data_IF_418060256013
#
_entry.id   IF_418060256013
#
_cell.length_a   1.000
_cell.length_b   1.000
_cell.length_c   1.000
_cell.angle_alpha   90.00
_cell.angle_beta   90.00
_cell.angle_gamma   90.00
#
_symmetry.space_group_name_H-M   'P 1'
#
loop_
_entity.id
_entity.type
_entity.pdbx_description
1 polymer ?
#
# COMPACT_ATOMS: atom_id res chain seq x y z
N UNK A 1 14.14 -18.30 -55.25
CA UNK A 1 14.44 -18.59 -53.77
C UNK A 1 14.63 -17.28 -52.97
N UNK A 2 14.13 -16.97 -52.30
CA UNK A 2 14.38 -15.51 -51.75
C UNK A 2 13.75 -15.68 -49.93
N UNK A 3 14.17 -16.45 -48.88
CA UNK A 3 14.31 -16.31 -47.70
C UNK A 3 13.95 -14.90 -46.93
N UNK A 4 12.43 -14.81 -46.56
CA UNK A 4 12.11 -14.50 -45.54
C UNK A 4 12.35 -14.93 -44.10
N UNK A 5 13.17 -14.10 -43.88
CA UNK A 5 13.58 -14.44 -42.02
C UNK A 5 12.33 -13.68 -41.22
N UNK A 6 12.04 -14.51 -41.12
CA UNK A 6 10.83 -14.11 -39.59
C UNK A 6 11.37 -13.81 -38.52
N UNK A 7 11.40 -12.17 -38.09
CA UNK A 7 11.96 -11.79 -37.10
C UNK A 7 10.98 -12.37 -35.85
N UNK A 8 11.83 -13.71 -34.80
CA UNK A 8 10.64 -13.32 -33.87
C UNK A 8 11.00 -12.13 -32.46
N UNK A 9 10.12 -11.39 -32.40
CA UNK A 9 9.82 -10.53 -31.34
C UNK A 9 9.67 -10.82 -30.04
N UNK A 10 10.99 -11.42 -29.18
CA UNK A 10 10.56 -11.73 -27.84
C UNK A 10 10.34 -10.67 -27.27
N UNK A 11 8.58 -10.87 -26.53
CA UNK A 11 8.25 -9.72 -25.71
C UNK A 11 8.71 -10.16 -24.40
N UNK A 12 9.87 -9.83 -23.73
CA UNK A 12 10.46 -10.22 -22.51
C UNK A 12 9.51 -8.81 -21.33
N UNK A 13 8.31 -9.40 -20.61
CA UNK A 13 7.84 -9.53 -19.54
C UNK A 13 8.80 -9.16 -18.21
N UNK A 14 9.34 -8.22 -18.19
CA UNK A 14 10.39 -8.19 -16.76
C UNK A 14 8.70 -8.01 -15.69
N UNK A 15 8.78 -8.89 -15.51
CA UNK A 15 8.30 -9.29 -13.71
C UNK A 15 8.70 -8.45 -13.06
N UNK A 16 8.16 -6.86 -12.42
CA UNK A 16 9.45 -6.22 -11.42
C UNK A 16 8.83 -7.14 -10.31
N UNK A 17 9.24 -7.64 -8.98
CA UNK A 17 8.92 -7.64 -7.87
C UNK A 17 8.48 -6.91 -7.23
N UNK A 18 6.63 -6.67 -6.82
CA UNK A 18 5.90 -5.78 -6.28
C UNK A 18 5.18 -6.84 -5.25
N UNK A 19 4.44 -5.80 -3.90
CA UNK A 19 3.57 -6.18 -2.77
C UNK A 19 2.67 -6.80 -3.25
N UNK A 20 2.13 -8.01 -2.78
CA UNK A 20 0.80 -8.24 -2.97
C UNK A 20 -0.66 -7.37 -3.19
N UNK A 21 -0.52 -6.21 -2.84
CA UNK A 21 -1.43 -5.17 -2.16
C UNK A 21 -0.89 -3.94 -2.58
N UNK A 22 -1.56 -2.79 -3.10
CA UNK A 22 -1.19 -1.35 -2.91
C UNK A 22 -0.78 -0.81 -1.89
N UNK A 23 -1.58 -1.33 -0.65
CA UNK A 23 -1.02 -0.64 0.77
C UNK A 23 -1.14 0.91 1.14
N UNK A 24 -0.66 1.24 2.05
CA UNK A 24 -1.00 2.57 2.43
C UNK A 24 -0.41 4.17 1.65
N UNK A 25 -1.28 4.49 1.02
CA UNK A 25 -1.30 5.60 0.30
C UNK A 25 -1.03 7.10 0.87
N UNK A 26 -0.08 8.08 0.18
CA UNK A 26 0.09 9.04 0.79
C UNK A 26 -0.04 10.46 -0.23
N UNK A 27 -0.47 11.26 -0.01
CA UNK A 27 -0.49 12.63 -1.08
C UNK A 27 0.30 13.40 -0.42
N UNK A 28 1.38 13.16 -0.41
CA UNK A 28 2.32 14.26 -0.62
C UNK A 28 2.37 15.64 0.10
N UNK A 29 1.37 15.61 0.96
CA UNK A 29 0.78 17.04 1.70
C UNK A 29 0.77 16.67 3.04
N UNK A 30 0.31 16.15 3.75
CA UNK A 30 0.00 16.03 4.90
C UNK A 30 -0.97 14.61 5.89
N UNK A 31 -0.60 13.43 4.56
CA UNK A 31 -0.61 11.99 4.76
C UNK A 31 0.89 11.49 5.43
N UNK A 32 0.77 10.72 7.31
CA UNK A 32 1.90 10.22 7.37
C UNK A 32 1.15 9.78 8.87
N UNK A 33 2.31 8.75 9.32
CA UNK A 33 2.05 8.36 10.41
C UNK A 33 2.97 8.14 11.83
N UNK A 34 2.46 9.01 12.56
CA UNK A 34 3.35 9.22 13.64
C UNK A 34 3.41 8.45 15.40
N UNK A 35 4.42 7.47 14.76
CA UNK A 35 4.33 6.60 16.04
C UNK A 35 4.77 7.14 17.31
N UNK A 36 4.53 7.35 18.67
CA UNK A 36 5.37 7.56 19.95
C UNK A 36 6.42 6.91 20.24
N UNK A 37 6.95 7.99 20.96
CA UNK A 37 8.10 7.19 21.60
C UNK A 37 8.40 6.06 22.31
N UNK A 38 8.95 4.95 22.13
CA UNK A 38 8.51 3.59 23.26
C UNK A 38 10.19 3.02 23.65
N UNK A 39 9.92 2.56 24.69
CA UNK A 39 11.23 1.92 25.26
C UNK A 39 11.74 0.60 24.34
N UNK A 40 10.78 -0.02 23.68
CA UNK A 40 11.01 -0.89 22.47
C UNK A 40 11.47 -0.49 20.92
N UNK A 41 11.14 0.98 20.80
CA UNK A 41 11.58 1.31 19.40
C UNK A 41 13.22 2.48 19.65
N UNK A 42 13.36 3.52 20.42
CA UNK A 42 13.90 4.47 20.44
C UNK A 42 14.33 5.07 21.90
N UNK A 43 13.64 4.94 22.74
CA UNK A 43 13.84 5.75 24.36
C UNK A 43 14.25 4.20 25.14
N UNK A 44 15.07 3.35 24.78
CA UNK A 44 15.50 2.61 25.69
C UNK A 44 16.63 3.36 26.25
N UNK A 45 17.22 3.10 27.89
CA UNK A 45 18.75 3.47 28.20
C UNK A 45 19.58 2.93 27.65
N UNK A 46 19.47 1.63 26.96
CA UNK A 46 20.57 0.94 26.44
C UNK A 46 20.62 1.58 24.79
N UNK A 47 21.66 1.22 24.24
CA UNK A 47 21.54 1.14 22.94
C UNK A 47 20.92 0.34 22.12
N UNK A 48 20.52 0.06 20.76
CA UNK A 48 19.88 -0.77 20.18
C UNK A 48 21.20 -1.38 19.64
N UNK A 49 21.04 -2.84 19.89
CA UNK A 49 22.30 -3.68 19.34
C UNK A 49 22.50 -4.13 18.07
N UNK A 50 20.86 -4.59 17.77
CA UNK A 50 20.74 -4.77 16.87
C UNK A 50 19.14 -3.91 15.94
N UNK A 51 18.87 -3.74 14.70
CA UNK A 51 17.67 -2.97 14.50
C UNK A 51 17.84 -3.61 12.96
N UNK A 52 16.52 -3.98 12.52
CA UNK A 52 16.11 -4.00 11.07
C UNK A 52 14.85 -2.93 10.93
N UNK A 53 14.94 -1.82 9.78
CA UNK A 53 13.96 -1.55 9.53
C UNK A 53 13.35 -1.34 8.15
N UNK A 54 12.34 -2.10 7.55
CA UNK A 54 12.47 -2.24 6.15
C UNK A 54 10.78 -1.68 5.63
N UNK A 55 11.01 -1.41 4.40
CA UNK A 55 9.22 -1.33 3.62
C UNK A 55 9.37 -1.72 1.91
N UNK A 56 8.73 -2.08 1.50
CA UNK A 56 8.12 -2.03 0.29
C UNK A 56 7.50 0.12 0.05
N UNK A 57 8.16 0.56 -1.02
CA UNK A 57 7.44 2.17 -1.20
C UNK A 57 7.78 1.54 -2.78
N UNK A 58 6.71 2.84 -3.46
CA UNK A 58 6.14 3.58 -4.79
C UNK A 58 6.44 5.08 -4.76
N UNK A 59 6.99 5.71 -5.30
CA UNK A 59 7.02 6.87 -5.39
C UNK A 59 6.17 7.40 -6.52
N UNK A 60 5.66 8.52 -6.36
CA UNK A 60 5.03 9.30 -7.84
C UNK A 60 5.42 10.11 -8.68
N UNK A 61 6.61 10.91 -7.86
CA UNK A 61 8.04 11.58 -8.60
C UNK A 61 9.74 11.85 -7.27
N UNK A 62 9.76 10.92 -7.83
CA UNK A 62 11.43 10.08 -7.18
C UNK A 62 12.34 11.54 -7.36
N UNK A 63 12.10 12.64 -7.91
CA UNK A 63 13.11 13.84 -8.25
C UNK A 63 12.80 14.86 -7.05
N UNK A 64 12.03 15.15 -6.50
CA UNK A 64 12.03 16.04 -4.89
C UNK A 64 12.82 15.01 -3.89
N UNK A 65 12.94 15.40 -2.81
CA UNK A 65 13.40 14.87 -1.39
C UNK A 65 12.21 14.56 -0.97
N UNK A 66 11.87 13.25 -0.43
CA UNK A 66 10.68 12.71 0.09
C UNK A 66 10.88 11.84 1.08
N UNK A 67 10.59 11.91 2.58
CA UNK A 67 10.88 11.08 3.37
C UNK A 67 9.90 9.89 3.36
N UNK A 68 10.92 8.68 3.46
CA UNK A 68 10.01 7.15 4.11
C UNK A 68 9.78 6.86 5.09
N UNK A 69 10.87 6.80 6.15
CA UNK A 69 11.06 7.07 7.23
C UNK A 69 12.15 7.95 8.18
N UNK A 70 11.65 8.23 9.86
CA UNK A 70 12.42 9.16 10.09
C UNK A 70 12.62 8.69 11.62
N UNK A 71 13.25 8.49 12.14
CA UNK A 71 13.12 8.23 14.03
C UNK A 71 14.21 9.22 14.37
N UNK A 72 13.92 10.34 15.27
CA UNK A 72 14.58 11.40 16.48
C UNK A 72 14.38 12.68 15.85
N UNK A 73 15.73 13.28 15.62
CA UNK A 73 15.78 14.40 15.28
C UNK A 73 17.11 15.28 15.07
N UNK A 74 17.22 16.64 15.77
CA UNK A 74 18.53 17.04 15.31
C UNK A 74 20.34 16.51 16.03
N UNK A 75 19.82 15.66 17.20
CA UNK A 75 20.61 15.43 17.92
C UNK A 75 21.14 14.11 17.05
N UNK A 76 20.11 13.30 17.09
CA UNK A 76 20.43 12.05 16.60
C UNK A 76 19.34 11.55 16.00
N UNK A 77 19.46 10.78 14.84
CA UNK A 77 18.24 10.34 14.22
C UNK A 77 18.89 9.49 12.83
N UNK A 78 17.67 8.50 12.38
CA UNK A 78 17.67 7.82 11.10
C UNK A 78 16.55 8.12 10.08
N UNK A 79 16.94 8.43 9.03
CA UNK A 79 16.70 8.77 8.05
C UNK A 79 16.45 7.47 6.57
N UNK A 80 15.59 7.56 6.13
CA UNK A 80 15.10 6.69 4.76
C UNK A 80 14.79 7.73 3.81
N UNK A 81 15.06 7.74 2.47
CA UNK A 81 14.56 8.95 1.90
C UNK A 81 14.89 8.91 0.41
N UNK A 82 13.94 9.26 -0.36
CA UNK A 82 13.94 9.13 -2.12
C UNK A 82 14.93 10.82 -2.69
N UNK A 83 15.74 11.04 -3.13
CA UNK A 83 15.84 12.63 -3.92
C UNK A 83 16.70 12.37 -4.80
N UNK A 84 16.32 12.85 -6.16
CA UNK A 84 16.89 12.63 -7.40
C UNK A 84 17.02 11.13 -8.26
N UNK A 85 15.52 10.54 -8.20
CA UNK A 85 15.86 9.39 -8.60
C UNK A 85 16.84 8.37 -7.89
N UNK A 86 17.29 8.72 -6.77
CA UNK A 86 17.95 7.71 -5.60
C UNK A 86 17.34 7.12 -4.51
N UNK A 87 17.44 6.20 -3.75
CA UNK A 87 17.64 6.21 -2.06
C UNK A 87 18.34 6.38 -1.73
N UNK A 88 18.17 6.82 -0.09
CA UNK A 88 19.23 7.36 0.82
C UNK A 88 18.57 6.48 2.15
N UNK A 89 19.55 6.18 3.05
CA UNK A 89 19.01 5.42 4.21
C UNK A 89 20.24 5.61 5.51
N UNK A 90 19.92 5.78 6.25
CA UNK A 90 21.44 5.77 7.49
C UNK A 90 21.32 6.73 8.74
N UNK A 91 22.08 7.20 9.76
CA UNK A 91 21.73 8.10 10.78
C UNK A 91 23.01 8.82 11.04
N UNK A 92 22.31 9.44 11.90
CA UNK A 92 23.37 10.33 12.42
C UNK A 92 23.51 10.74 14.13
N UNK A 93 24.88 10.90 14.90
CA UNK A 93 24.31 11.07 16.01
C UNK A 93 25.08 12.63 16.07
N UNK A 94 25.07 13.08 17.55
CA UNK A 94 25.82 14.20 18.51
C UNK A 94 25.92 15.46 17.63
N UNK A 95 24.54 15.83 17.09
CA UNK A 95 24.50 16.84 16.09
C UNK A 95 25.16 16.72 15.06
N UNK A 96 25.36 15.44 14.35
CA UNK A 96 25.57 15.22 13.04
C UNK A 96 27.05 15.28 12.97
N UNK A 97 27.89 15.24 13.88
CA UNK A 97 29.69 14.98 13.92
C UNK A 97 29.99 13.10 14.28
N UNK A 98 29.16 12.56 14.33
CA UNK A 98 29.33 11.25 13.28
C UNK A 98 28.00 10.37 12.79
N UNK A 99 28.05 10.06 11.52
CA UNK A 99 27.31 10.01 10.43
C UNK A 99 27.87 9.01 9.63
N UNK A 100 26.65 8.25 9.20
CA UNK A 100 27.03 6.82 8.27
C UNK A 100 25.43 6.99 7.52
N UNK A 101 25.92 7.20 5.91
CA UNK A 101 24.86 7.73 5.11
C UNK A 101 25.37 6.48 4.22
N UNK A 102 24.48 5.69 3.50
CA UNK A 102 24.33 5.40 2.46
C UNK A 102 23.41 5.95 1.40
N UNK A 103 23.69 5.93 0.03
CA UNK A 103 22.73 6.22 -1.82
C UNK A 103 22.91 4.89 -2.18
N UNK A 104 22.06 4.78 -3.43
CA UNK A 104 22.03 4.11 -4.70
C UNK A 104 22.93 4.58 -5.35
N UNK A 105 22.96 4.23 -6.87
CA UNK A 105 23.17 4.92 -8.15
C UNK A 105 22.49 5.67 -8.30
N UNK A 106 22.67 6.60 -9.07
CA UNK A 106 21.71 7.52 -10.06
C UNK A 106 21.09 7.03 -10.59
N UNK A 107 19.69 7.29 -10.73
CA UNK A 107 18.76 6.55 -11.98
C UNK A 107 18.63 4.78 -11.39
N UNK A 108 18.52 4.92 -9.96
CA UNK A 108 18.33 3.69 -9.37
C UNK A 108 16.94 3.26 -9.45
N UNK A 109 16.04 4.28 -9.05
CA UNK A 109 14.50 4.11 -9.01
C UNK A 109 14.10 5.40 -10.14
N UNK A 110 12.79 5.02 -10.45
CA UNK A 110 11.77 5.51 -11.28
C UNK A 110 10.12 5.97 -10.60
N UNK A 111 9.86 6.70 -11.07
CA UNK A 111 8.12 7.10 -10.65
C UNK A 111 7.83 5.97 -10.80
N UNK A 112 6.53 5.59 -9.96
CA UNK A 112 5.53 4.71 -10.46
C UNK A 112 5.62 3.30 -10.24
N UNK A 113 7.40 3.04 -9.68
CA UNK A 113 7.32 1.52 -9.38
C UNK A 113 7.98 1.42 -7.77
N UNK A 114 7.82 0.28 -7.58
CA UNK A 114 8.19 -0.02 -6.53
C UNK A 114 9.45 -1.03 -6.40
N UNK A 115 10.03 -0.29 -4.99
CA UNK A 115 11.22 -0.69 -5.05
C UNK A 115 11.55 -1.82 -2.81
N UNK A 116 11.56 -1.82 -2.62
CA UNK A 116 11.93 -2.76 -0.89
C UNK A 116 13.57 -2.11 -1.14
N UNK A 117 13.00 -1.25 0.45
CA UNK A 117 14.31 -0.85 1.13
C UNK A 117 14.59 -1.38 2.78
N UNK A 118 15.64 -1.61 3.00
CA UNK A 118 16.03 -2.93 4.32
C UNK A 118 17.44 -1.73 4.95
N UNK A 119 17.36 -1.19 6.07
CA UNK A 119 18.42 -0.71 6.83
C UNK A 119 18.83 -1.39 7.96
N UNK A 120 20.00 -2.32 8.41
CA UNK A 120 20.13 -3.37 9.46
C UNK A 120 21.39 -2.80 10.45
N UNK A 121 21.27 -2.75 11.49
CA UNK A 121 21.85 -2.70 12.80
C UNK A 121 22.67 -4.03 12.78
N UNK A 122 23.79 -4.52 13.02
CA UNK A 122 24.57 -5.90 12.94
C UNK A 122 25.12 -6.21 13.88
N UNK A 123 26.11 -7.37 14.12
CA UNK A 123 27.13 -7.50 14.81
C UNK A 123 27.82 -8.66 14.04
N UNK A 124 29.30 -8.04 13.35
CA UNK A 124 29.90 -9.48 12.46
C UNK A 124 31.05 -9.06 13.40
N UNK A 125 31.58 -10.58 14.30
CA UNK A 125 32.77 -10.63 14.67
C UNK A 125 33.14 -9.94 16.45
N UNK A 126 31.76 -9.69 16.90
CA UNK A 126 31.79 -8.92 18.15
C UNK A 126 31.81 -6.98 17.81
N UNK A 127 32.26 -6.97 16.31
CA UNK A 127 31.70 -5.65 15.64
C UNK A 127 30.37 -5.01 15.33
N UNK A 128 29.79 -4.00 15.85
CA UNK A 128 28.30 -3.13 14.86
C UNK A 128 29.24 -3.57 13.61
N UNK A 129 27.73 -4.02 12.62
CA UNK A 129 27.68 -3.90 11.78
C UNK A 129 26.56 -2.90 11.16
N UNK A 130 26.69 -1.64 9.64
CA UNK A 130 25.48 -0.94 9.44
C UNK A 130 25.46 -1.27 7.87
N UNK A 131 24.42 -2.34 7.54
CA UNK A 131 24.22 -2.48 6.19
C UNK A 131 22.65 -1.70 5.83
N UNK A 132 22.66 -2.10 4.87
CA UNK A 132 21.57 -1.53 3.66
C UNK A 132 21.36 -2.15 2.67
N UNK A 133 20.02 -2.83 2.29
CA UNK A 133 20.06 -3.50 1.23
C UNK A 133 18.77 -2.85 0.20
N UNK A 134 18.55 -2.63 -1.19
CA UNK A 134 17.37 -2.76 -1.79
C UNK A 134 16.97 -3.55 -3.25
N UNK A 135 15.50 -3.58 -3.08
CA UNK A 135 15.07 -4.84 -3.79
C UNK A 135 15.95 -6.21 -3.25
N UNK A 136 16.56 -6.97 -1.89
CA UNK A 136 16.35 -8.11 -1.62
C UNK A 136 18.22 -8.44 -1.67
N UNK A 137 19.05 -6.77 -2.53
CA UNK A 137 20.30 -7.45 -2.38
C UNK A 137 20.98 -6.45 -1.23
N UNK A 138 22.35 -6.93 -0.99
CA UNK A 138 23.03 -6.87 0.06
C UNK A 138 24.02 -5.55 -0.64
N UNK A 139 23.92 -4.17 -0.49
CA UNK A 139 24.20 -2.95 -1.12
C UNK A 139 25.47 -2.33 -0.49
N UNK A 140 25.52 -2.02 0.55
CA UNK A 140 26.66 -1.85 1.43
C UNK A 140 26.86 -2.25 3.07
N UNK A 141 27.90 -2.16 3.60
CA UNK A 141 28.16 -2.65 5.00
C UNK A 141 29.35 -1.48 5.50
N UNK A 142 28.75 -0.93 6.87
CA UNK A 142 29.97 -0.06 7.70
C UNK A 142 30.12 -0.63 9.03
N UNK A 143 31.02 -0.51 9.33
CA UNK A 143 31.50 -0.93 11.08
C UNK A 143 31.61 -0.04 12.28
N UNK A 144 31.14 0.09 13.14
CA UNK A 144 31.26 0.81 14.14
C UNK A 144 30.54 1.69 13.99
N UNK A 145 29.62 2.37 13.90
CA UNK A 145 28.14 2.67 13.81
C UNK A 145 27.22 2.47 14.99
N UNK A 146 26.93 2.71 15.84
CA UNK A 146 26.03 2.56 16.69
C UNK A 146 24.77 3.57 17.01
N UNK A 147 23.52 3.57 17.39
CA UNK A 147 22.50 4.60 17.39
C UNK A 147 22.45 4.87 19.00
N UNK A 148 22.56 5.76 20.14
CA UNK A 148 22.34 5.81 21.07
C UNK A 148 20.85 6.11 21.32
N UNK A 149 20.78 5.59 22.86
CA UNK A 149 19.03 6.42 22.83
C UNK A 149 19.12 7.69 22.79
N UNK A 150 17.77 8.10 22.07
CA UNK A 150 17.39 9.15 21.90
C UNK A 150 15.61 9.52 21.52
N UNK A 151 15.65 10.94 21.34
CA UNK A 151 13.86 11.16 21.69
C UNK A 151 14.07 11.51 20.57
N UNK A 152 12.54 11.96 20.14
CA UNK A 152 11.96 12.67 18.75
C UNK A 152 11.07 12.29 18.22
N UNK A 153 10.51 12.89 16.90
CA UNK A 153 9.64 12.13 16.14
C UNK A 153 10.05 10.79 15.51
N UNK A 154 8.87 10.00 15.59
CA UNK A 154 9.33 8.85 14.42
C UNK A 154 8.09 9.13 13.77
N UNK A 155 8.34 8.96 12.36
CA UNK A 155 7.48 9.40 11.43
C UNK A 155 7.77 8.06 10.20
N UNK A 156 6.27 7.42 9.64
CA UNK A 156 6.29 7.22 8.40
C UNK A 156 5.89 8.25 7.42
N UNK A 157 6.51 8.43 6.10
CA UNK A 157 5.58 9.46 4.85
C UNK A 157 6.17 10.69 5.55
N UNK A 158 7.31 11.18 6.16
CA UNK A 158 7.24 12.55 6.39
C UNK A 158 8.91 12.79 7.15
N UNK A 159 9.33 13.75 7.48
CA UNK A 159 10.07 14.46 8.08
C UNK A 159 9.18 15.55 8.98
N UNK A 160 9.97 15.30 10.15
CA UNK A 160 9.42 16.18 11.72
C UNK A 160 10.07 16.70 12.58
N UNK A 161 11.53 16.36 12.58
CA UNK A 161 12.50 16.14 13.94
C UNK A 161 13.66 17.21 13.36
N UNK A 162 13.55 17.96 13.10
CA UNK A 162 14.87 19.05 12.72
C UNK A 162 15.85 18.64 12.22
N UNK A 163 15.71 17.27 11.50
CA UNK A 163 16.39 16.36 10.80
C UNK A 163 17.79 17.23 10.27
N UNK A 164 18.87 16.48 9.82
CA UNK A 164 19.95 16.78 8.96
C UNK A 164 20.35 15.57 7.93
N UNK A 165 20.82 16.25 6.77
CA UNK A 165 20.55 15.01 5.40
C UNK A 165 22.06 15.26 5.44
N UNK A 166 22.68 14.07 4.74
CA UNK A 166 24.03 13.49 3.95
C UNK A 166 24.51 15.67 3.27
N UNK A 167 25.49 16.15 3.26
CA UNK A 167 26.34 16.68 2.46
C UNK A 167 27.39 16.80 1.89
N UNK A 168 27.98 15.82 1.43
CA UNK A 168 29.07 15.04 1.38
C UNK A 168 29.48 15.69 -0.12
N UNK A 169 30.63 16.34 -0.12
CA UNK A 169 31.31 16.32 -1.47
C UNK A 169 31.66 15.49 -2.25
N UNK A 170 32.35 14.48 -1.63
CA UNK A 170 32.47 12.81 -2.49
C UNK A 170 31.65 11.98 -1.63
N UNK A 171 31.16 11.06 -1.89
CA UNK A 171 31.07 9.23 -1.76
C UNK A 171 32.16 8.55 -1.71
N UNK A 172 32.12 7.44 -1.11
CA UNK A 172 32.51 6.51 -1.44
C UNK A 172 31.93 5.41 -2.02
N UNK A 173 32.71 4.90 -2.93
CA UNK A 173 31.77 3.33 -3.07
C UNK A 173 32.02 2.28 -2.34
N UNK A 174 30.91 1.69 -2.53
CA UNK A 174 30.33 0.26 -1.74
C UNK A 174 31.78 -0.76 -1.40
N UNK A 175 31.08 -1.08 -0.06
CA UNK A 175 32.35 -2.06 0.39
C UNK A 175 31.87 -3.91 -0.18
N UNK A 176 30.82 -3.82 -0.78
CA UNK A 176 29.87 -4.94 -0.98
C UNK A 176 30.31 -4.86 -2.50
N UNK A 177 30.75 -6.48 -2.94
CA UNK A 177 31.46 -6.25 -4.30
C UNK A 177 30.23 -6.27 -5.26
N UNK A 178 30.29 -5.83 -6.27
CA UNK A 178 29.45 -5.52 -7.57
C UNK A 178 27.98 -4.67 -7.48
N UNK A 179 27.97 -4.02 -6.23
CA UNK A 179 26.83 -2.86 -5.44
C UNK A 179 27.77 -1.76 -5.96
N UNK A 180 27.00 -0.92 -6.63
CA UNK A 180 27.42 0.52 -7.55
C UNK A 180 26.92 1.37 -6.47
N UNK A 181 26.64 1.00 -5.15
CA UNK A 181 26.03 2.04 -4.17
C UNK A 181 27.10 2.88 -3.36
N UNK A 182 27.10 3.94 -2.78
CA UNK A 182 27.94 4.54 -2.34
C UNK A 182 27.42 4.89 -0.92
N UNK A 183 28.63 5.13 0.13
CA UNK A 183 28.30 6.00 1.42
C UNK A 183 29.25 7.30 1.76
N UNK A 184 28.77 7.75 2.57
CA UNK A 184 29.68 9.15 3.07
C UNK A 184 29.22 9.37 4.72
N UNK A 185 30.57 9.52 4.96
CA UNK A 185 30.51 9.95 6.94
C UNK A 185 31.13 10.96 6.96
N UNK A 186 30.05 11.47 8.43
CA UNK A 186 30.36 12.70 9.06
C UNK A 186 30.09 13.98 8.47
N UNK A 187 29.68 14.18 7.04
CA UNK A 187 29.11 15.25 6.37
C UNK A 187 27.60 15.37 6.65
N UNK A 188 27.47 15.82 7.20
CA UNK A 188 25.60 16.64 7.49
C UNK A 188 25.57 17.90 7.35
N UNK A 189 24.42 18.40 6.90
CA UNK A 189 24.02 19.40 6.78
C UNK A 189 23.10 20.17 8.36
N UNK A 190 23.20 21.35 8.48
CA UNK A 190 22.90 21.83 9.62
C UNK A 190 21.07 21.28 9.68
N UNK A 191 20.63 21.51 10.86
CA UNK A 191 19.14 20.81 11.17
C UNK A 191 18.19 21.72 10.32
N UNK A 192 17.04 21.03 9.77
CA UNK A 192 16.35 21.75 8.66
C UNK A 192 14.89 20.80 9.48
N UNK A 193 13.73 21.95 9.32
CA UNK A 193 12.61 21.69 9.93
C UNK A 193 11.35 21.85 8.73
N UNK A 194 12.14 21.76 7.59
CA UNK A 194 11.08 21.04 6.45
C UNK A 194 10.79 19.86 6.59
N UNK A 195 9.23 19.49 6.54
CA UNK A 195 8.44 18.37 6.53
C UNK A 195 8.60 18.15 4.84
N UNK A 196 9.46 17.26 5.04
CA UNK A 196 9.28 16.56 3.12
C UNK A 196 8.64 15.55 3.63
N UNK A 197 7.34 15.33 2.81
CA UNK A 197 6.03 14.61 2.92
C UNK A 197 6.44 13.74 1.77
N UNK A 198 6.20 12.41 1.85
CA UNK A 198 5.82 11.31 0.74
C UNK A 198 4.70 11.57 -0.06
N UNK A 199 4.76 11.37 -1.17
CA UNK A 199 3.56 11.10 -2.09
C UNK A 199 3.66 9.52 -2.64
N UNK A 200 2.70 8.94 -2.91
CA UNK A 200 2.81 7.44 -3.40
C UNK A 200 2.33 6.62 -2.03
N UNK A 201 3.22 5.45 -1.53
CA UNK A 201 2.65 3.91 -1.38
C UNK A 201 3.53 3.68 -0.52
N UNK A 202 3.07 3.09 0.62
CA UNK A 202 4.30 2.00 1.55
C UNK A 202 3.45 0.95 1.62
N UNK A 203 4.19 -0.02 1.33
CA UNK A 203 3.68 -1.54 2.29
C UNK A 203 4.68 -2.26 2.91
N UNK A 204 3.88 -3.27 3.89
CA UNK A 204 5.32 -4.19 4.99
C UNK A 204 6.01 -3.18 5.56
N UNK A 205 5.87 -1.74 5.59
CA UNK A 205 7.13 -1.28 6.59
C UNK A 205 6.89 -2.07 7.74
N UNK A 206 7.88 -2.36 8.60
CA UNK A 206 8.39 -3.08 9.84
C UNK A 206 9.72 -2.55 10.37
N UNK A 207 9.59 -2.64 11.79
CA UNK A 207 10.51 -2.43 12.96
C UNK A 207 10.91 -3.59 13.67
N UNK A 208 12.09 -4.54 13.26
CA UNK A 208 12.78 -5.18 14.19
C UNK A 208 13.72 -5.05 15.33
N UNK A 209 13.30 -5.24 16.24
CA UNK A 209 14.98 -5.45 17.08
C UNK A 209 15.59 -6.53 16.96
N UNK A 210 15.81 -6.90 15.78
CA UNK A 210 16.78 -7.90 15.48
C UNK A 210 17.42 -7.36 14.20
N UNK A 211 19.03 -7.88 14.15
CA UNK A 211 19.23 -7.48 12.83
C UNK A 211 18.70 -8.93 11.76
N UNK A 212 18.00 -8.45 10.76
CA UNK A 212 17.27 -9.38 9.57
C UNK A 212 18.84 -10.14 9.08
N UNK A 213 18.92 -11.31 8.42
CA UNK A 213 19.85 -11.08 7.37
C UNK A 213 19.16 -11.34 5.73
N UNK A 214 20.03 -11.65 4.83
CA UNK A 214 19.49 -11.22 3.60
C UNK A 214 18.40 -12.42 3.31
N UNK A 215 18.46 -13.53 3.63
CA UNK A 215 17.41 -14.29 3.32
C UNK A 215 15.93 -14.05 4.06
N UNK A 216 16.55 -13.85 5.44
CA UNK A 216 15.01 -14.17 6.08
C UNK A 216 14.60 -12.00 5.45
N UNK A 217 15.14 -11.55 4.96
CA UNK A 217 14.72 -9.61 3.98
C UNK A 217 13.97 -10.46 3.06
N UNK A 218 14.25 -11.48 2.26
CA UNK A 218 14.02 -11.71 0.89
C UNK A 218 12.57 -12.89 0.98
N UNK A 219 12.57 -13.34 2.19
CA UNK A 219 11.67 -14.55 2.71
C UNK A 219 10.25 -13.72 3.17
N UNK A 220 10.15 -12.42 3.61
CA UNK A 220 9.61 -12.02 4.52
C UNK A 220 8.91 -10.77 4.01
N UNK A 221 9.72 -10.09 2.85
CA UNK A 221 9.63 -8.57 2.34
C UNK A 221 8.32 -8.62 1.64
N UNK A 222 7.69 -9.85 0.78
CA UNK A 222 6.22 -10.10 0.19
C UNK A 222 5.28 -10.82 1.21
N UNK A 223 5.86 -10.88 2.60
CA UNK A 223 4.28 -11.02 3.45
C UNK A 223 3.79 -10.05 4.68
N UNK A 224 2.60 -10.33 4.63
CA UNK A 224 1.52 -9.32 5.96
C UNK A 224 2.00 -10.38 6.97
N UNK A 225 2.79 -9.53 7.75
CA UNK A 225 3.37 -10.00 9.44
C UNK A 225 2.09 -9.07 10.42
N UNK A 226 1.45 -9.91 11.27
CA UNK A 226 0.82 -9.33 12.30
C UNK A 226 2.03 -9.98 13.54
N UNK A 227 2.76 -10.65 13.39
CA UNK A 227 3.42 -11.22 14.36
C UNK A 227 4.83 -11.51 13.73
N UNK A 228 5.87 -11.49 14.68
CA UNK A 228 7.31 -12.13 14.71
C UNK A 228 8.27 -12.16 16.26
N UNK A 229 9.05 -13.26 16.17
CA UNK A 229 10.54 -12.69 17.19
C UNK A 229 11.08 -11.42 16.97
N UNK A 230 11.51 -10.22 18.32
CA UNK A 230 11.62 -9.18 18.17
C UNK A 230 10.53 -8.31 17.26
N UNK A 231 9.86 -8.57 16.38
CA UNK A 231 8.86 -7.68 15.78
C UNK A 231 8.44 -6.19 16.92
N UNK A 232 8.45 -5.48 16.65
CA UNK A 232 8.01 -3.82 17.67
C UNK A 232 7.30 -3.10 17.05
N UNK A 233 7.06 -3.32 15.39
CA UNK A 233 6.16 -2.38 14.72
C UNK A 233 6.07 -2.67 13.37
N UNK A 234 4.73 -2.67 12.91
CA UNK A 234 3.99 -3.16 11.54
C UNK A 234 3.29 -2.46 11.02
N UNK A 235 3.15 -2.24 9.39
CA UNK A 235 2.12 -1.50 8.92
C UNK A 235 1.00 -2.43 8.56
N UNK A 236 -0.15 -2.41 9.31
CA UNK A 236 -1.54 -3.13 8.80
C UNK A 236 -2.10 -2.09 8.31
N UNK A 237 -2.90 -1.80 6.99
CA UNK A 237 -3.17 -0.68 6.37
C UNK A 237 -2.25 0.29 6.45
N UNK A 238 -3.04 1.50 6.68
CA UNK A 238 -2.82 2.60 7.48
C UNK A 238 -2.45 2.94 8.76
N UNK A 239 -2.61 1.71 9.39
CA UNK A 239 -2.23 1.86 10.99
C UNK A 239 -0.88 1.28 11.22
N UNK A 240 -0.34 1.60 12.11
CA UNK A 240 1.32 0.82 12.56
C UNK A 240 0.90 0.46 13.95
N UNK A 241 0.96 -0.47 14.01
CA UNK A 241 0.83 -1.47 15.58
C UNK A 241 2.13 -1.68 15.77
N UNK A 242 2.62 -1.27 17.23
CA UNK A 242 3.59 -0.69 17.68
C UNK A 242 3.74 -1.81 19.36
N UNK A 243 4.80 -2.09 19.64
CA UNK A 243 4.63 -2.08 21.29
C UNK A 243 5.31 -1.00 22.11
N UNK A 244 4.73 -0.49 22.50
CA UNK A 244 4.72 0.50 23.46
C UNK A 244 5.52 0.11 24.90
N UNK A 245 5.63 1.05 25.73
CA UNK A 245 6.55 0.86 26.71
C UNK A 245 6.11 0.16 27.87
N UNK A 246 5.19 -0.79 27.73
CA UNK A 246 4.70 -1.65 28.45
C UNK A 246 4.76 -2.87 28.07
N UNK A 247 5.40 -3.27 26.76
CA UNK A 247 5.79 -4.31 25.39
C UNK A 247 3.72 -4.57 25.50
N UNK A 248 3.14 -3.52 25.34
CA UNK A 248 1.64 -4.50 24.51
C UNK A 248 2.12 -3.58 23.49
N UNK A 249 1.22 -4.48 22.79
CA UNK A 249 0.43 -3.54 21.20
C UNK A 249 -0.29 -2.65 21.30
N UNK A 250 -0.42 -1.42 20.28
CA UNK A 250 -1.09 -0.28 20.25
C UNK A 250 -0.63 0.06 19.04
N UNK A 251 -1.96 1.15 18.68
CA UNK A 251 -2.29 1.16 17.49
C UNK A 251 -1.70 2.80 17.57
N UNK A 252 -0.82 3.61 15.65
CA UNK A 252 -1.06 4.81 15.85
C UNK A 252 -0.95 4.64 14.34
N UNK A 253 -2.21 5.61 13.66
CA UNK A 253 -3.14 5.54 12.71
C UNK A 253 -2.60 6.95 11.77
N UNK A 254 -2.72 7.06 10.48
CA UNK A 254 -2.73 8.16 9.65
C UNK A 254 -3.35 9.49 9.94
N UNK A 255 -2.38 10.28 9.69
CA UNK A 255 -2.71 11.43 10.23
C UNK A 255 -4.12 11.82 9.02
N UNK A 256 -5.24 11.90 10.39
CA UNK A 256 -6.72 12.45 10.02
C UNK A 256 -7.56 11.14 9.13
N UNK A 257 -6.88 9.79 8.80
CA UNK A 257 -7.59 8.87 8.11
C UNK A 257 -8.03 7.69 9.48
N UNK A 258 -7.47 7.88 10.44
CA UNK A 258 -8.25 7.03 11.79
C UNK A 258 -9.57 7.94 12.13
N UNK A 259 -10.02 8.87 11.41
CA UNK A 259 -11.63 9.62 11.72
C UNK A 259 -12.30 9.14 11.17
N UNK A 260 -13.59 8.05 12.16
CA UNK A 260 -14.89 7.54 11.49
C UNK A 260 -15.86 8.59 11.01
N UNK A 261 -16.11 8.62 10.25
CA UNK A 261 -17.33 9.50 9.34
C UNK A 261 -18.80 8.59 9.76
N UNK A 262 -19.84 8.60 10.04
CA UNK A 262 -20.90 7.69 9.87
C UNK A 262 -22.17 8.47 9.21
N UNK A 263 -22.72 7.43 8.47
CA UNK A 263 -23.89 8.12 7.79
C UNK A 263 -25.11 8.81 8.81
N UNK A 264 -25.41 9.68 8.68
CA UNK A 264 -27.09 9.97 9.65
C UNK A 264 -28.38 8.78 9.29
N UNK A 265 -28.76 8.21 10.76
CA UNK A 265 -29.63 7.30 10.93
C UNK A 265 -30.78 8.42 10.77
N UNK A 266 -30.83 9.20 10.26
CA UNK A 266 -31.99 10.17 9.79
C UNK A 266 -31.59 10.92 8.74
N UNK A 267 -30.65 10.68 7.76
CA UNK A 267 -30.34 11.39 6.53
C UNK A 267 -31.43 12.21 6.00
N UNK A 268 -31.03 13.23 5.52
CA UNK A 268 -31.74 14.33 4.75
C UNK A 268 -32.26 14.10 3.57
N UNK A 269 -31.30 13.32 2.75
CA UNK A 269 -31.17 12.91 1.17
C UNK A 269 -30.47 11.78 1.08
N UNK A 270 -29.65 11.46 0.04
CA UNK A 270 -29.12 10.48 -0.78
C UNK A 270 -28.05 10.90 -1.05
N UNK A 271 -27.83 12.57 -1.23
CA UNK A 271 -26.27 12.86 -1.59
C UNK A 271 -25.40 12.65 -0.30
N UNK A 272 -24.29 11.92 -0.72
CA UNK A 272 -22.89 11.91 -0.24
C UNK A 272 -22.06 13.07 0.21
N UNK A 273 -22.62 14.27 -0.60
CA UNK A 273 -21.49 15.86 -0.28
C UNK A 273 -22.68 16.53 0.55
N UNK A 274 -24.06 16.15 0.73
CA UNK A 274 -24.58 16.91 1.97
C UNK A 274 -24.16 16.92 3.25
N UNK A 275 -23.83 17.71 3.44
CA UNK A 275 -23.10 17.67 5.39
C UNK A 275 -24.45 17.11 6.50
N UNK A 276 -25.95 17.71 6.05
CA UNK A 276 -26.75 17.29 7.01
C UNK A 276 -27.10 16.01 6.78
N UNK A 277 -26.17 14.84 5.97
CA UNK A 277 -26.62 13.16 6.09
C UNK A 277 -25.48 12.74 7.19
N UNK A 278 -24.61 13.02 7.45
CA UNK A 278 -23.07 12.79 8.17
C UNK A 278 -23.66 12.85 9.81
N UNK A 279 -23.23 12.16 10.44
CA UNK A 279 -23.55 12.49 11.86
C UNK A 279 -22.74 12.98 11.98
N UNK A 280 -22.67 13.98 13.29
CA UNK A 280 -22.06 15.19 13.29
C UNK A 280 -21.77 16.79 12.08
N UNK A 281 -22.80 16.44 11.01
CA UNK A 281 -22.53 17.51 9.90
C UNK A 281 -21.12 18.00 9.06
N UNK A 282 -20.55 17.01 8.73
CA UNK A 282 -19.42 17.03 8.26
C UNK A 282 -19.25 15.53 7.48
N UNK A 283 -18.75 16.12 6.20
CA UNK A 283 -18.40 15.39 5.03
C UNK A 283 -17.22 15.12 5.55
N UNK A 284 -16.81 13.38 5.31
CA UNK A 284 -15.68 13.02 4.77
C UNK A 284 -14.84 13.69 3.59
N UNK A 285 -13.56 13.64 3.89
CA UNK A 285 -12.36 14.39 3.01
C UNK A 285 -12.34 13.31 2.05
N UNK A 286 -12.41 14.14 0.68
CA UNK A 286 -12.27 13.38 -0.52
C UNK A 286 -10.58 13.32 -0.68
N UNK A 287 -9.45 14.12 0.22
CA UNK A 287 -8.39 13.88 -0.20
C UNK A 287 -7.48 13.15 1.61
N UNK A 288 -8.63 12.22 1.66
CA UNK A 288 -8.33 11.40 2.78
C UNK A 288 -9.05 10.56 2.89
N UNK A 289 -8.06 8.86 3.48
CA UNK A 289 -8.56 7.64 3.06
C UNK A 289 -9.28 7.71 4.51
N UNK A 290 -10.43 7.60 4.38
CA UNK A 290 -11.79 7.41 6.13
C UNK A 290 -12.08 6.73 6.36
N UNK A 291 -12.38 6.07 7.36
CA UNK A 291 -13.29 5.06 7.92
C UNK A 291 -14.85 5.58 7.30
N UNK A 292 -15.75 4.85 6.96
CA UNK A 292 -17.19 5.54 6.98
C UNK A 292 -17.65 4.19 7.36
N UNK A 293 -18.85 4.56 7.70
CA UNK A 293 -19.89 3.54 8.82
C UNK A 293 -21.19 3.94 7.93
N UNK A 294 -22.22 3.26 6.96
CA UNK A 294 -23.32 2.95 6.76
C UNK A 294 -24.14 2.23 7.56
N UNK A 295 -24.98 3.00 8.64
CA UNK A 295 -25.89 2.49 9.16
C UNK A 295 -27.33 1.97 8.69
N UNK A 296 -27.94 1.62 9.20
CA UNK A 296 -29.68 1.92 8.93
C UNK A 296 -29.49 3.36 9.12
N UNK A 297 -30.72 3.66 7.83
CA UNK A 297 -31.18 4.95 7.37
C UNK A 297 -32.79 5.43 6.82
N UNK A 298 -32.99 6.52 6.88
CA UNK A 298 -33.68 7.04 6.43
C UNK A 298 -33.86 7.43 4.75
N UNK A 299 -32.62 7.52 4.83
CA UNK A 299 -32.50 7.44 3.18
C UNK A 299 -30.77 7.23 2.97
N UNK A 300 -30.30 6.41 2.00
CA UNK A 300 -29.20 5.69 1.75
C UNK A 300 -28.11 6.55 0.95
N UNK A 301 -26.76 6.21 0.87
CA UNK A 301 -26.13 7.12 0.09
C UNK A 301 -26.52 6.66 -1.34
N UNK A 302 -26.30 7.66 -2.07
CA UNK A 302 -25.95 7.65 -3.84
C UNK A 302 -24.97 8.45 -4.76
N UNK A 303 -23.83 7.48 -5.38
CA UNK A 303 -22.65 8.06 -5.74
C UNK A 303 -22.50 7.77 -7.07
N UNK A 304 -22.73 9.46 -7.40
CA UNK A 304 -22.55 9.66 -9.17
C UNK A 304 -21.51 10.30 -9.67
N UNK A 305 -20.76 10.20 -8.54
CA UNK A 305 -19.21 10.79 -9.16
C UNK A 305 -17.65 9.72 -8.53
N UNK A 306 -16.12 10.07 -8.85
CA UNK A 306 -15.91 9.03 -7.94
C UNK A 306 -15.42 9.67 -6.23
N UNK A 307 -16.08 8.42 -5.43
CA UNK A 307 -15.82 8.82 -4.25
C UNK A 307 -14.48 7.81 -3.77
N UNK A 308 -13.73 8.62 -2.85
CA UNK A 308 -12.74 7.26 -2.26
C UNK A 308 -12.78 6.93 -0.84
N UNK A 309 -12.45 5.82 0.20
CA UNK A 309 -12.99 6.34 1.48
C UNK A 309 -11.70 5.00 1.47
N UNK A 310 -11.22 5.15 2.82
CA UNK A 310 -10.04 3.68 3.67
C UNK A 310 -10.72 2.86 3.67
N UNK A 311 -11.63 2.63 4.48
CA UNK A 311 -12.54 1.71 5.02
C UNK A 311 -13.83 1.61 4.54
N UNK A 312 -14.92 0.86 4.25
CA UNK A 312 -16.24 1.02 4.58
C UNK A 312 -16.68 -0.08 5.19
N UNK A 313 -18.07 0.13 5.91
CA UNK A 313 -18.69 -0.83 7.26
C UNK A 313 -19.98 -0.24 6.84
N UNK A 314 -20.96 -1.39 5.96
CA UNK A 314 -22.10 -1.40 5.95
C UNK A 314 -22.38 -2.17 7.12
N UNK A 315 -22.75 -1.79 8.59
CA UNK A 315 -22.78 -2.17 9.78
C UNK A 315 -24.33 -3.22 10.12
N UNK A 316 -25.23 -3.07 9.00
CA UNK A 316 -26.49 -3.24 9.19
C UNK A 316 -27.36 -4.07 7.81
N UNK A 317 -27.89 -4.76 8.40
CA UNK A 317 -28.87 -6.10 7.03
C UNK A 317 -29.88 -5.23 6.44
N UNK A 318 -30.07 -3.49 6.81
CA UNK A 318 -31.16 -2.72 6.37
C UNK A 318 -30.17 -2.04 5.35
N UNK A 319 -29.15 -1.77 5.71
CA UNK A 319 -27.73 -0.56 5.17
C UNK A 319 -27.49 -0.84 3.57
N UNK A 320 -27.76 0.21 3.01
CA UNK A 320 -27.78 0.40 1.09
C UNK A 320 -26.67 1.44 1.00
N UNK A 321 -25.87 1.24 -0.09
CA UNK A 321 -25.54 2.21 -0.77
C UNK A 321 -25.59 1.68 -2.43
N UNK A 322 -26.07 2.62 -2.81
CA UNK A 322 -26.12 3.07 -4.52
C UNK A 322 -25.21 3.47 -5.35
N UNK A 323 -24.60 2.63 -6.26
CA UNK A 323 -23.24 3.34 -7.07
C UNK A 323 -23.67 3.69 -8.30
N UNK A 324 -24.38 4.84 -8.54
CA UNK A 324 -25.44 5.09 -10.08
C UNK A 324 -24.27 5.01 -11.41
N UNK A 325 -24.99 5.15 -12.41
CA UNK A 325 -24.38 4.92 -13.49
C UNK A 325 -23.25 6.01 -13.49
N UNK A 326 -22.26 5.86 -13.94
CA UNK A 326 -21.13 6.54 -14.05
C UNK A 326 -20.50 6.70 -12.59
N UNK A 327 -20.46 7.03 -11.35
CA UNK A 327 -20.28 7.09 -10.55
C UNK A 327 -18.88 5.98 -10.03
N UNK A 328 -18.15 5.82 -9.12
CA UNK A 328 -16.89 5.13 -8.47
C UNK A 328 -17.31 5.11 -6.95
N UNK A 329 -17.31 4.16 -6.48
CA UNK A 329 -16.13 3.90 -5.24
C UNK A 329 -15.13 3.56 -5.13
N UNK A 330 -14.15 3.76 -4.72
CA UNK A 330 -12.90 3.06 -4.21
C UNK A 330 -12.66 3.15 -2.86
N UNK A 331 -13.01 1.56 -2.61
CA UNK A 331 -12.08 1.36 -1.33
C UNK A 331 -10.95 1.00 -1.13
N UNK A 332 -9.88 1.19 -0.30
CA UNK A 332 -8.43 1.57 -0.22
C UNK A 332 -8.07 -0.06 0.77
N UNK A 333 -8.63 -0.09 1.95
CA UNK A 333 -8.65 -1.22 2.44
C UNK A 333 -9.95 -2.20 3.18
N UNK A 334 -10.46 -2.29 4.09
CA UNK A 334 -11.16 -3.01 4.87
C UNK A 334 -12.74 -2.73 3.95
N UNK A 335 -13.22 -3.24 3.59
CA UNK A 335 -14.84 -3.44 3.17
C UNK A 335 -15.44 -4.87 4.19
N UNK A 336 -16.50 -4.13 5.11
CA UNK A 336 -17.50 -5.10 5.61
C UNK A 336 -19.00 -4.71 5.28
N UNK A 337 -19.06 -5.68 4.22
CA UNK A 337 -20.75 -5.61 3.57
C UNK A 337 -22.01 -6.53 4.39
N UNK A 338 -22.56 -6.03 5.41
CA UNK A 338 -23.85 -6.66 6.17
C UNK A 338 -24.96 -6.64 5.46
N UNK A 339 -24.63 -5.27 4.67
CA UNK A 339 -26.15 -4.71 4.15
C UNK A 339 -26.49 -5.06 2.50
N UNK A 340 -26.58 -3.87 1.81
CA UNK A 340 -26.93 -4.16 0.17
C UNK A 340 -25.59 -3.06 -0.49
N UNK A 341 -25.33 -3.46 -1.68
CA UNK A 341 -24.33 -2.64 -2.44
C UNK A 341 -24.84 -2.59 -3.48
N UNK A 342 -25.52 -2.17 -4.41
CA UNK A 342 -25.69 -1.57 -5.57
C UNK A 342 -25.13 -1.00 -6.91
N UNK A 343 -24.97 -1.64 -8.08
CA UNK A 343 -24.21 -1.17 -9.17
C UNK A 343 -24.66 -1.51 -9.91
N UNK A 344 -24.95 0.36 -10.78
CA UNK A 344 -25.73 0.25 -11.67
C UNK A 344 -24.78 0.20 -12.79
N UNK A 345 -25.50 0.45 -14.29
CA UNK A 345 -24.99 -0.38 -15.46
C UNK A 345 -23.36 0.16 -15.91
N UNK A 346 -22.89 1.42 -15.55
CA UNK A 346 -21.62 1.80 -15.83
C UNK A 346 -21.21 2.30 -14.49
N UNK A 347 -21.90 1.91 -13.86
CA UNK A 347 -20.98 2.61 -12.35
C UNK A 347 -19.74 1.14 -11.58
N UNK A 348 -19.29 1.46 -10.87
CA UNK A 348 -18.06 0.51 -10.47
C UNK A 348 -17.55 0.84 -9.09
N UNK A 349 -17.66 -0.11 -8.30
CA UNK A 349 -17.06 -0.29 -7.36
C UNK A 349 -15.44 -1.38 -7.61
N UNK A 350 -14.84 -0.76 -7.14
CA UNK A 350 -13.07 -0.96 -7.26
C UNK A 350 -12.88 -1.03 -5.67
N UNK A 351 -12.16 -2.35 -5.26
CA UNK A 351 -11.81 -2.77 -3.75
C UNK A 351 -9.99 -2.73 -4.42
N UNK A 352 -9.51 -2.11 -3.79
CA UNK A 352 -7.86 -1.75 -4.00
C UNK A 352 -7.48 -3.13 -2.76
N UNK A 353 -8.07 -3.01 -1.86
CA UNK A 353 -7.05 -4.25 -0.87
C UNK A 353 -7.20 -5.68 -1.58
N UNK A 354 -6.58 -6.89 -1.54
CA UNK A 354 -6.71 -7.75 -1.84
C UNK A 354 -6.77 -8.89 -0.86
N UNK A 355 -7.60 -8.63 0.12
CA UNK A 355 -8.11 -9.43 1.19
C UNK A 355 -9.57 -9.86 0.74
N UNK A 356 -10.23 -10.47 1.42
CA UNK A 356 -11.11 -11.15 1.30
C UNK A 356 -12.14 -10.12 2.41
N UNK A 357 -13.39 -9.71 1.15
CA UNK A 357 -14.51 -8.87 1.80
C UNK A 357 -15.18 -9.71 2.88
N UNK A 358 -15.20 -9.00 4.44
CA UNK A 358 -16.30 -9.58 5.02
C UNK A 358 -17.35 -9.31 5.37
N UNK A 359 -18.30 -9.82 5.75
CA UNK A 359 -19.77 -9.69 6.22
C UNK A 359 -20.99 -10.76 4.96
N UNK A 360 -21.75 -10.88 5.45
CA UNK A 360 -23.05 -11.14 4.81
C UNK A 360 -23.96 -10.98 3.79
N UNK A 361 -23.66 -9.29 3.28
CA UNK A 361 -24.36 -8.31 2.59
C UNK A 361 -24.85 -9.27 0.92
N UNK A 362 -25.67 -8.80 0.69
CA UNK A 362 -25.75 -8.39 -0.94
C UNK A 362 -24.96 -7.74 -2.21
N UNK A 363 -24.71 -8.07 -2.97
CA UNK A 363 -24.01 -7.59 -4.12
C UNK A 363 -25.16 -7.50 -5.29
N UNK A 364 -26.54 -6.09 -5.62
CA UNK A 364 -26.48 -5.88 -6.58
C UNK A 364 -25.95 -5.46 -7.63
N UNK A 365 -25.23 -6.39 -8.91
CA UNK A 365 -24.94 -5.81 -9.84
C UNK A 365 -25.76 -5.53 -11.05
N UNK A 366 -26.47 -4.37 -11.45
CA UNK A 366 -27.00 -4.17 -12.86
C UNK A 366 -25.38 -3.82 -14.10
N UNK A 367 -25.68 -4.67 -14.94
CA UNK A 367 -25.60 -4.71 -16.15
C UNK A 367 -26.10 -4.87 -17.71
N UNK A 368 -26.54 -3.94 -18.19
CA UNK A 368 -27.38 -3.59 -19.75
C UNK A 368 -26.36 -4.44 -20.80
N UNK A 369 -26.88 -5.19 -21.43
CA UNK A 369 -26.00 -6.25 -22.57
C UNK A 369 -26.69 -5.00 -23.42
N UNK A 370 -25.81 -4.42 -24.57
CA UNK A 370 -25.99 -3.65 -25.92
C UNK A 370 -27.07 -4.18 -26.57
N UNK A 371 -28.18 -3.23 -27.33
CA UNK A 371 -28.82 -4.02 -28.45
C UNK A 371 -27.74 -4.36 -29.59
N UNK A 372 -27.72 -5.27 -30.07
CA UNK A 372 -26.74 -5.33 -31.23
C UNK A 372 -27.76 -5.58 -32.64
N UNK A 373 -27.63 -4.90 -33.47
CA UNK A 373 -28.63 -4.67 -34.36
C UNK A 373 -28.08 -5.18 -35.44
N UNK A 374 -27.00 -6.61 -35.45
CA UNK A 374 -26.64 -6.86 -36.40
C UNK A 374 -26.11 -8.23 -36.16
N UNK A 375 -25.99 -9.25 -36.19
CA UNK A 375 -25.38 -10.87 -36.52
C UNK A 375 -24.14 -10.71 -36.29
N UNK A 376 -23.54 -11.90 -34.97
CA UNK A 376 -21.83 -12.11 -34.89
C UNK A 376 -21.96 -10.75 -34.21
N UNK A 377 -22.30 -10.04 -33.35
CA UNK A 377 -21.58 -9.39 -31.71
C UNK A 377 -22.19 -10.24 -30.97
N UNK A 378 -20.82 -10.17 -29.66
CA UNK A 378 -20.46 -10.72 -28.41
C UNK A 378 -20.33 -10.41 -27.62
N UNK A 379 -21.02 -10.00 -26.37
CA UNK A 379 -20.68 -8.89 -24.88
C UNK A 379 -20.09 -10.76 -24.06
N UNK A 380 -19.09 -10.00 -23.65
CA UNK A 380 -17.67 -10.71 -22.93
C UNK A 380 -18.45 -10.60 -21.72
N UNK A 381 -18.79 -11.33 -20.34
CA UNK A 381 -19.13 -11.63 -19.50
C UNK A 381 -18.55 -12.47 -18.39
N UNK A 382 -18.05 -12.12 -17.04
CA UNK A 382 -17.74 -12.41 -15.98
C UNK A 382 -18.21 -12.86 -14.98
N UNK A 383 -18.28 -13.65 -14.05
CA UNK A 383 -19.78 -14.59 -13.24
C UNK A 383 -18.37 -13.73 -11.62
N UNK A 384 -19.50 -13.08 -11.31
CA UNK A 384 -19.39 -12.99 -9.55
C UNK A 384 -20.45 -13.82 -8.70
N UNK A 385 -21.19 -14.85 -9.50
CA UNK A 385 -22.58 -14.90 -8.51
C UNK A 385 -22.25 -16.40 -8.50
N UNK A 386 -23.42 -16.54 -7.42
CA UNK A 386 -23.42 -18.27 -6.61
C UNK A 386 -23.95 -19.09 -7.86
N UNK A 387 -23.21 -20.26 -8.30
CA UNK A 387 -23.35 -21.41 -9.87
C UNK A 387 -25.11 -21.64 -9.31
N UNK A 388 -25.54 -21.88 -8.25
CA UNK A 388 -27.25 -22.12 -8.05
C UNK A 388 -28.23 -21.04 -8.54
N UNK A 389 -27.66 -20.36 -8.36
CA UNK A 389 -28.90 -18.53 -8.36
C UNK A 389 -28.37 -18.22 -10.23
N UNK A 390 -27.52 -18.65 -10.86
CA UNK A 390 -27.38 -18.70 -12.08
C UNK A 390 -27.24 -18.65 -13.37
N UNK A 391 -28.63 -19.41 -13.07
CA UNK A 391 -28.63 -20.47 -14.81
C UNK A 391 -29.07 -18.93 -16.02
N UNK A 392 -27.82 -19.62 -16.84
CA UNK A 392 -27.79 -18.32 -18.00
C UNK A 392 -28.76 -17.93 -18.46
N UNK A 393 -29.62 -18.64 -19.03
CA UNK A 393 -30.88 -18.27 -19.94
C UNK A 393 -32.45 -17.68 -19.03
N UNK A 394 -32.12 -17.91 -17.60
CA UNK A 394 -32.37 -17.36 -16.84
C UNK A 394 -32.08 -15.41 -16.54
N UNK A 395 -30.99 -15.06 -16.91
CA UNK A 395 -29.89 -13.88 -16.50
C UNK A 395 -29.96 -12.94 -18.45
N UNK A 396 -30.14 -13.91 -19.03
CA UNK A 396 -29.70 -13.60 -20.47
C UNK A 396 -30.77 -14.07 -21.20
N UNK A 397 -32.22 -13.53 -21.18
CA UNK A 397 -33.86 -13.71 -21.69
C UNK A 397 -33.73 -13.41 -23.61
N UNK A 398 -33.26 -13.33 -23.97
CA UNK A 398 -33.07 -13.21 -25.45
C UNK A 398 -32.68 -14.51 -25.97
N UNK A 399 -33.02 -14.88 -27.07
CA UNK A 399 -32.13 -15.89 -27.80
C UNK A 399 -30.76 -16.03 -28.00
N UNK A 400 -29.96 -16.57 -27.18
CA UNK A 400 -28.75 -16.63 -26.77
C UNK A 400 -27.86 -17.41 -27.30
N UNK A 401 -26.96 -17.40 -28.33
CA UNK A 401 -25.98 -18.64 -27.67
C UNK A 401 -24.45 -18.14 -26.92
N UNK A 402 -24.46 -19.09 -26.17
CA UNK A 402 -23.36 -18.60 -24.89
C UNK A 402 -22.22 -19.77 -25.38
N UNK A 403 -20.92 -18.84 -25.11
CA UNK A 403 -19.69 -20.03 -24.87
C UNK A 403 -19.14 -19.66 -23.73
N UNK A 404 -18.39 -20.88 -22.74
CA UNK A 404 -17.55 -20.45 -21.55
C UNK A 404 -16.13 -20.95 -22.28
N UNK A 405 -15.21 -20.46 -21.26
CA UNK A 405 -13.72 -21.10 -21.02
C UNK A 405 -13.39 -22.18 -20.51
N UNK A 406 -12.57 -23.01 -21.54
CA UNK A 406 -12.39 -24.23 -21.06
C UNK A 406 -10.80 -24.25 -20.88
N UNK A 407 -10.30 -24.02 -20.28
CA UNK A 407 -9.01 -24.19 -20.08
C UNK A 407 -8.40 -25.61 -20.16
N UNK A 408 -8.87 -26.76 -20.48
CA UNK A 408 -8.67 -28.18 -20.77
C UNK A 408 -8.44 -28.61 -21.95
N UNK A 409 -9.10 -27.19 -23.09
CA UNK A 409 -8.95 -27.91 -24.36
C UNK A 409 -7.59 -27.60 -24.59
N UNK A 410 -7.24 -28.54 -26.03
CA UNK A 410 -6.14 -28.11 -26.57
C UNK A 410 -5.79 -27.71 -27.73
N UNK A 411 -5.88 -26.45 -28.72
CA UNK A 411 -5.24 -25.27 -27.35
C UNK A 411 -6.99 -24.74 -26.67
N UNK A 412 -6.72 -24.11 -25.45
CA UNK A 412 -8.21 -23.22 -24.11
C UNK A 412 -8.54 -22.96 -25.63
N UNK A 413 -9.93 -22.93 -25.48
CA UNK A 413 -11.10 -22.50 -26.28
C UNK A 413 -12.07 -22.14 -25.52
N UNK A 414 -12.94 -21.57 -26.13
CA UNK A 414 -14.50 -21.25 -26.09
C UNK A 414 -15.03 -22.21 -26.25
N UNK A 415 -16.08 -23.00 -25.56
CA UNK A 415 -17.07 -24.18 -25.87
C UNK A 415 -18.17 -23.27 -25.85
N UNK A 416 -19.12 -24.45 -26.48
CA UNK A 416 -20.71 -23.79 -26.46
C UNK A 416 -21.35 -24.78 -25.28
N UNK A 417 -22.25 -23.65 -24.60
CA UNK A 417 -22.93 -24.35 -22.79
C UNK A 417 -24.23 -23.98 -23.75
N UNK A 418 -24.71 -25.10 -22.70
CA UNK A 418 -26.31 -24.96 -22.46
C UNK A 418 -27.13 -23.61 -22.12
N UNK A 419 -28.04 -22.99 -22.16
CA UNK A 419 -28.66 -22.00 -21.34
C UNK A 419 -29.36 -22.18 -20.47
N UNK A 420 -29.93 -23.71 -20.04
CA UNK A 420 -29.70 -24.32 -19.10
C UNK A 420 -28.86 -24.63 -17.82
N UNK A 421 -27.90 -24.26 -18.22
CA UNK A 421 -26.47 -24.29 -17.47
C UNK A 421 -26.57 -22.77 -16.31
N UNK A 422 -25.83 -23.48 -15.40
CA UNK A 422 -25.53 -22.36 -13.97
C UNK A 422 -23.74 -21.65 -14.99
N UNK A 423 -23.90 -20.37 -14.51
CA UNK A 423 -22.69 -19.58 -14.56
C UNK A 423 -21.90 -20.07 -13.25
N UNK A 424 -20.11 -20.80 -13.55
CA UNK A 424 -19.38 -21.44 -13.16
C UNK A 424 -18.26 -19.86 -12.25
N UNK A 425 -18.05 -19.26 -11.23
CA UNK A 425 -17.69 -18.61 -10.68
C UNK A 425 -15.86 -18.56 -11.10
N UNK A 426 -15.85 -17.54 -11.57
CA UNK A 426 -14.27 -16.99 -12.20
C UNK A 426 -14.53 -17.32 -13.64
N UNK A 427 -14.93 -17.66 -14.22
CA UNK A 427 -15.15 -18.45 -15.42
C UNK A 427 -15.60 -17.33 -16.14
N UNK A 428 -14.95 -17.21 -17.95
CA UNK A 428 -15.49 -16.38 -19.15
C UNK A 428 -16.25 -16.35 -19.41
N UNK A 429 -17.16 -15.52 -20.10
CA UNK A 429 -18.40 -16.10 -20.71
C UNK A 429 -18.52 -15.15 -21.79
N UNK A 430 -19.26 -15.58 -23.60
CA UNK A 430 -19.43 -14.73 -24.22
C UNK A 430 -20.43 -15.42 -25.05
#
# INVERSE_FOLDING_TARGET
MKSIIKSIYFLTFLSFAQPCDLGYELNGTNDYIKIPNTTSINSNNTAVATRTIETWFKVDDATPRQVIYEEGGKTHGILLYVEGERVYCGAFRNNGSSAEFFRSTSNSIADDSWYHVALVIGTAGGTTTFDWYLNGNHEDSQTGFTIPKHTGDINLGRSGGNMRYPNCATWSASSVSGSTSEHCTNSMSSGNNTNYHFDGNFWGFRIWNSARTITEINNNMDLELSSGTNLVAYLDDDDIEYLNSSNNWATASANGNGITYTWSVTAISTDWNTAGNWSGGTVPSATKLQKVIIPSSSNYPSISTEIRVGKLDLNNASSEITIEDGGTLNVYYDLTNSGTIKVEDNGSLILQDNEAVNGAGSYVIDRDTPNYSIDDFYSIWSTPVAEGDSEIGTIFTNNIVVFEYDASQNPSAYVNVSATADMELGKGYF
#
